data_IF_022871142791
#
_entry.id   IF_022871142791
#
_cell.length_a   1.000
_cell.length_b   1.000
_cell.length_c   1.000
_cell.angle_alpha   90.00
_cell.angle_beta   90.00
_cell.angle_gamma   90.00
#
_symmetry.space_group_name_H-M   'P 1'
#
loop_
_entity.id
_entity.type
_entity.pdbx_description
1 polymer ?
#
# COMPACT_ATOMS: atom_id res chain seq x y z
N UNK A 1 -1.49 26.80 -10.77
CA UNK A 1 -1.47 25.80 -10.28
C UNK A 1 -1.46 25.69 -8.40
N UNK A 2 -2.13 24.62 -7.97
CA UNK A 2 -2.54 24.63 -6.26
C UNK A 2 -0.90 23.45 -5.83
N UNK A 3 0.08 23.72 -5.44
CA UNK A 3 1.20 23.29 -4.93
C UNK A 3 1.36 22.67 -3.43
N UNK A 4 1.46 21.47 -2.92
CA UNK A 4 1.49 21.15 -1.43
C UNK A 4 3.15 21.36 -1.07
N UNK A 5 3.63 21.74 -0.79
CA UNK A 5 5.30 21.77 -0.07
C UNK A 5 4.83 21.28 1.62
N UNK A 6 6.03 20.13 1.73
CA UNK A 6 6.22 20.18 3.00
C UNK A 6 7.99 19.62 3.42
N UNK A 7 8.50 19.93 4.57
CA UNK A 7 9.48 19.06 5.06
C UNK A 7 9.96 18.76 6.24
N UNK A 8 10.95 18.07 6.17
CA UNK A 8 11.58 18.34 7.86
C UNK A 8 12.55 19.68 8.14
N UNK A 9 12.90 19.58 9.77
CA UNK A 9 14.20 20.88 9.72
C UNK A 9 15.32 21.01 8.83
N UNK A 10 15.69 19.81 8.18
CA UNK A 10 16.85 19.92 7.53
C UNK A 10 16.50 20.58 5.59
N UNK A 11 15.12 20.74 5.51
CA UNK A 11 15.04 21.25 4.33
C UNK A 11 14.15 22.59 4.51
N UNK A 12 14.41 22.94 5.68
CA UNK A 12 13.23 24.21 5.93
C UNK A 12 13.60 25.09 5.05
N UNK A 13 15.23 25.75 4.44
CA UNK A 13 15.45 27.19 4.46
C UNK A 13 15.71 26.80 3.25
N UNK A 14 15.39 25.56 2.19
CA UNK A 14 15.27 25.50 0.68
C UNK A 14 13.43 25.56 0.54
N UNK A 15 12.51 24.79 1.80
CA UNK A 15 11.55 25.20 1.19
C UNK A 15 11.11 26.74 1.30
N UNK A 16 11.08 27.62 2.03
CA UNK A 16 11.05 29.07 1.71
C UNK A 16 11.35 29.49 0.85
N UNK A 17 12.19 29.27 0.45
CA UNK A 17 12.76 29.83 -1.12
C UNK A 17 11.78 29.59 -2.61
N UNK A 18 11.65 28.18 -2.06
CA UNK A 18 10.97 27.55 -3.34
C UNK A 18 9.53 28.06 -3.02
N UNK A 19 8.57 28.21 -1.88
CA UNK A 19 7.68 28.99 -1.56
C UNK A 19 7.46 30.55 -2.37
N UNK A 20 8.64 31.47 -1.77
CA UNK A 20 8.93 32.52 -2.47
C UNK A 20 8.71 32.34 -4.11
N UNK A 21 9.52 31.42 -5.03
CA UNK A 21 9.78 31.43 -6.35
C UNK A 21 8.16 31.04 -6.81
N UNK A 22 7.16 29.99 -6.46
CA UNK A 22 6.39 29.57 -6.73
C UNK A 22 5.20 30.63 -6.83
N UNK A 23 5.21 31.52 -5.39
CA UNK A 23 3.90 32.61 -5.14
C UNK A 23 4.19 33.94 -6.60
N UNK A 24 5.47 34.02 -6.61
CA UNK A 24 6.21 34.67 -7.30
C UNK A 24 5.72 34.37 -8.87
N UNK A 25 5.87 33.38 -9.21
CA UNK A 25 5.14 32.73 -10.26
C UNK A 25 3.91 32.49 -10.42
N UNK A 26 2.78 33.09 -9.69
CA UNK A 26 1.45 32.94 -9.57
C UNK A 26 1.04 31.78 -9.29
N UNK A 27 1.27 30.62 -8.37
CA UNK A 27 1.08 29.81 -8.20
C UNK A 27 0.48 29.99 -6.56
N UNK A 28 -0.44 29.09 -6.43
CA UNK A 28 -1.07 28.48 -4.89
C UNK A 28 -0.29 27.53 -4.24
N UNK A 29 0.22 28.00 -3.04
CA UNK A 29 0.83 27.17 -1.94
C UNK A 29 0.73 26.81 -1.03
N UNK A 30 0.53 25.71 -0.62
CA UNK A 30 -0.07 24.93 1.26
C UNK A 30 0.92 24.69 1.42
N UNK A 31 1.87 25.32 2.20
CA UNK A 31 2.75 24.72 3.29
C UNK A 31 2.21 23.90 4.50
N UNK A 32 2.58 22.43 4.50
CA UNK A 32 2.31 21.75 5.28
C UNK A 32 3.36 21.29 6.75
N UNK A 33 4.51 22.57 6.41
CA UNK A 33 5.40 22.53 7.43
C UNK A 33 6.92 21.68 7.00
N UNK A 34 7.56 21.69 8.00
CA UNK A 34 7.81 22.42 9.66
C UNK A 34 7.94 24.01 9.57
N UNK A 35 7.54 24.57 10.24
CA UNK A 35 7.68 25.82 9.97
C UNK A 35 8.94 26.73 10.97
N UNK A 36 9.72 25.77 11.24
CA UNK A 36 11.01 26.14 11.95
C UNK A 36 12.00 25.32 11.84
N UNK A 37 13.25 25.60 12.12
CA UNK A 37 14.98 24.90 12.27
C UNK A 37 14.90 23.52 12.88
N UNK A 38 13.73 23.78 13.94
CA UNK A 38 14.06 22.85 15.04
C UNK A 38 13.80 21.42 14.53
N UNK A 39 14.57 20.45 15.67
CA UNK A 39 14.58 18.67 14.83
C UNK A 39 13.41 18.40 14.92
N UNK A 40 12.84 17.46 13.79
CA UNK A 40 11.44 17.24 13.64
C UNK A 40 11.54 15.79 12.66
N UNK A 41 10.66 14.71 12.61
CA UNK A 41 10.33 13.62 12.28
C UNK A 41 9.95 14.11 11.02
N UNK A 42 10.30 13.74 10.24
CA UNK A 42 10.01 14.05 8.30
C UNK A 42 9.13 13.74 8.18
N UNK A 43 7.90 12.45 8.36
CA UNK A 43 7.00 11.55 7.95
C UNK A 43 5.88 12.23 8.58
N UNK A 44 5.98 13.11 9.76
CA UNK A 44 4.57 13.94 10.17
C UNK A 44 4.36 15.09 8.96
N UNK A 45 5.53 15.58 8.18
CA UNK A 45 4.94 16.57 7.45
C UNK A 45 5.04 16.41 6.15
N UNK A 46 5.77 14.91 5.74
CA UNK A 46 5.46 14.60 4.28
C UNK A 46 4.19 13.76 4.17
N UNK A 47 3.77 12.84 4.82
CA UNK A 47 2.88 12.28 5.13
C UNK A 47 1.28 13.02 4.24
N UNK A 48 1.27 14.19 4.97
CA UNK A 48 0.16 15.16 4.79
C UNK A 48 -0.05 15.62 3.47
N UNK A 49 1.67 16.16 3.31
CA UNK A 49 1.34 17.03 1.79
C UNK A 49 1.41 16.17 1.01
N UNK A 50 1.54 14.79 0.76
CA UNK A 50 1.44 13.57 -0.48
C UNK A 50 0.00 13.59 -0.22
N UNK A 51 -0.84 13.49 0.32
CA UNK A 51 -1.89 13.35 0.78
C UNK A 51 -3.13 14.05 0.44
N UNK A 52 -2.41 15.33 0.45
CA UNK A 52 -3.20 16.50 -0.14
C UNK A 52 -3.26 16.31 -2.13
N UNK A 53 -1.99 15.94 -2.40
CA UNK A 53 -1.50 15.85 -3.95
C UNK A 53 -2.36 14.33 -4.13
N UNK A 54 -2.30 13.01 -3.53
CA UNK A 54 -3.44 12.43 -3.92
C UNK A 54 -5.17 12.45 -3.47
N UNK A 55 -5.43 13.09 -2.76
CA UNK A 55 -6.78 13.75 -2.44
C UNK A 55 -7.45 14.75 -3.77
N UNK A 56 -6.40 15.17 -5.01
CA UNK A 56 -6.40 15.99 -5.49
C UNK A 56 -7.03 17.63 -4.87
N UNK A 57 -6.64 17.95 -4.03
CA UNK A 57 -6.38 18.91 -2.94
C UNK A 57 -5.24 19.97 -3.67
N UNK A 58 -4.33 19.74 -3.96
CA UNK A 58 -3.19 19.77 -4.62
C UNK A 58 -2.71 19.01 -5.74
N UNK A 59 -2.37 20.04 -6.89
CA UNK A 59 -2.52 19.64 -7.91
C UNK A 59 -0.83 18.55 -8.29
N UNK A 60 0.21 19.33 -7.31
CA UNK A 60 1.29 19.07 -7.05
C UNK A 60 1.94 18.74 -6.22
N UNK A 61 2.87 17.90 -5.79
CA UNK A 61 3.65 18.17 -4.56
C UNK A 61 5.34 18.35 -4.11
N UNK A 62 5.97 18.44 -3.18
CA UNK A 62 7.25 19.13 -3.57
C UNK A 62 7.53 18.51 -1.45
N UNK A 63 8.78 17.61 -1.81
CA UNK A 63 8.88 17.21 -0.21
C UNK A 63 10.27 17.53 -0.07
N UNK A 64 11.00 17.80 0.74
CA UNK A 64 12.26 18.47 1.16
C UNK A 64 12.63 17.72 2.83
N UNK A 65 14.02 17.09 2.50
CA UNK A 65 14.62 17.27 3.63
C UNK A 65 16.45 16.94 3.69
N UNK A 66 16.93 16.54 4.18
CA UNK A 66 18.49 16.25 4.18
C UNK A 66 18.98 15.50 2.81
N UNK A 67 18.66 14.66 2.86
CA UNK A 67 19.04 14.14 1.45
C UNK A 67 17.83 13.74 0.43
N UNK A 68 16.37 13.95 0.58
CA UNK A 68 14.88 13.73 -0.24
C UNK A 68 15.02 12.44 -0.32
N UNK A 69 15.66 11.74 0.37
CA UNK A 69 15.44 10.43 -0.12
C UNK A 69 14.12 9.59 1.00
N UNK A 70 14.43 10.13 2.28
CA UNK A 70 13.53 9.40 3.24
C UNK A 70 11.93 10.46 2.97
N UNK A 71 12.06 11.32 2.38
CA UNK A 71 10.64 11.89 2.19
C UNK A 71 10.05 11.51 0.93
N UNK A 72 11.16 11.17 -0.23
CA UNK A 72 10.00 10.13 -0.70
C UNK A 72 9.69 9.22 -0.77
N UNK A 73 10.46 7.92 -0.09
CA UNK A 73 10.37 7.17 0.43
C UNK A 73 8.75 7.05 1.32
N UNK A 74 8.65 8.11 2.01
CA UNK A 74 7.07 8.15 3.12
C UNK A 74 6.10 8.74 2.09
N UNK A 75 6.56 9.72 0.76
CA UNK A 75 5.37 10.20 0.18
C UNK A 75 4.87 9.36 -0.65
N UNK A 76 5.85 7.96 -1.20
CA UNK A 76 5.24 6.98 -2.01
C UNK A 76 4.59 5.67 -1.21
N UNK A 77 4.78 5.62 0.35
CA UNK A 77 3.36 4.62 1.15
C UNK A 77 2.32 5.27 0.97
N UNK A 78 2.11 6.88 0.00
CA UNK A 78 0.60 7.36 0.01
C UNK A 78 -0.07 6.94 -1.59
N UNK A 79 -1.26 6.30 -1.16
CA UNK A 79 -1.82 5.65 -2.20
C UNK A 79 -1.93 6.49 -3.53
N UNK A 80 -1.85 6.66 -4.79
CA UNK A 80 -1.72 7.78 -6.16
C UNK A 80 -0.75 8.33 -5.99
N UNK A 81 0.28 7.93 -5.07
CA UNK A 81 1.72 9.28 -5.52
C UNK A 81 2.60 8.28 -6.26
N UNK A 82 3.47 9.56 -7.00
CA UNK A 82 4.56 9.14 -7.90
C UNK A 82 5.80 10.11 -7.24
N UNK A 83 6.44 9.79 -6.39
CA UNK A 83 7.41 10.18 -5.60
C UNK A 83 9.06 10.71 -6.79
N UNK A 84 9.48 11.35 -6.87
CA UNK A 84 10.49 11.22 -7.72
C UNK A 84 11.89 11.53 -6.37
N UNK A 85 12.72 11.53 -6.43
CA UNK A 85 14.00 12.09 -5.78
C UNK A 85 14.75 12.72 -7.07
N UNK A 86 14.91 14.44 -7.04
CA UNK A 86 15.47 14.79 -8.10
C UNK A 86 16.90 15.71 -7.08
N UNK A 87 17.69 15.36 -8.18
CA UNK A 87 19.01 16.26 -8.04
C UNK A 87 20.06 17.11 -9.13
N UNK A 88 19.53 16.57 -10.21
CA UNK A 88 19.79 17.30 -11.71
C UNK A 88 18.10 17.65 -12.05
N UNK A 89 18.30 18.83 -13.30
CA UNK A 89 17.79 18.84 -14.18
C UNK A 89 17.06 18.02 -15.11
N UNK A 90 18.12 16.97 -15.54
CA UNK A 90 17.75 15.93 -16.03
C UNK A 90 16.72 14.84 -15.36
N UNK A 91 16.85 14.72 -14.31
CA UNK A 91 16.47 13.51 -13.23
C UNK A 91 14.90 14.20 -13.26
N UNK A 92 14.88 15.69 -12.83
CA UNK A 92 13.44 16.66 -13.09
C UNK A 92 12.85 16.17 -14.31
N UNK A 93 13.38 16.13 -15.02
CA UNK A 93 12.77 16.26 -16.70
C UNK A 93 11.72 14.79 -16.59
N UNK A 94 13.07 13.82 -17.04
CA UNK A 94 12.67 12.59 -16.64
C UNK A 94 11.08 12.01 -15.29
N UNK A 95 11.54 12.70 -14.30
CA UNK A 95 10.05 12.61 -13.44
C UNK A 95 9.15 12.90 -14.33
N UNK A 96 9.07 13.81 -14.58
CA UNK A 96 7.77 14.53 -15.14
C UNK A 96 7.58 13.80 -16.71
N UNK A 97 8.55 13.47 -17.72
CA UNK A 97 7.86 13.05 -18.87
C UNK A 97 7.69 11.98 -18.59
N UNK A 98 8.72 10.96 -18.01
CA UNK A 98 8.69 9.28 -18.04
C UNK A 98 7.43 8.81 -16.74
N UNK A 99 8.10 9.25 -15.94
CA UNK A 99 7.06 8.90 -14.35
C UNK A 99 5.76 9.11 -14.29
N UNK A 100 5.48 10.61 -15.03
CA UNK A 100 4.43 11.56 -14.70
C UNK A 100 4.31 11.66 -13.14
N UNK A 101 5.66 12.09 -13.04
CA UNK A 101 5.51 12.18 -11.20
C UNK A 101 4.59 13.49 -10.76
N UNK A 102 3.99 13.29 -10.03
CA UNK A 102 2.93 14.55 -9.37
C UNK A 102 3.62 15.02 -7.48
N UNK A 103 4.61 14.14 -7.45
CA UNK A 103 5.78 14.78 -6.48
C UNK A 103 6.77 14.19 -6.77
N UNK A 104 7.76 15.52 -6.46
CA UNK A 104 9.03 15.40 -6.48
C UNK A 104 9.88 15.56 -4.93
N UNK A 105 11.33 14.81 -4.78
CA UNK A 105 11.78 15.01 -3.44
C UNK A 105 13.01 15.68 -4.12
N UNK A 106 13.93 16.55 -3.02
CA UNK A 106 14.84 17.46 -2.96
C UNK A 106 15.86 17.05 -1.62
N UNK A 107 16.69 16.70 -1.83
CA UNK A 107 18.05 17.38 -0.95
C UNK A 107 18.39 18.22 -1.02
N UNK A 108 18.47 19.25 0.79
CA UNK A 108 19.09 20.66 0.74
C UNK A 108 20.64 20.23 0.79
N UNK A 109 21.06 19.10 1.34
CA UNK A 109 22.03 18.90 1.82
C UNK A 109 23.09 18.39 0.40
N UNK A 110 22.14 18.11 -0.46
CA UNK A 110 22.78 17.23 -1.44
C UNK A 110 23.09 18.23 -2.70
N UNK A 111 22.10 19.12 -3.28
CA UNK A 111 21.61 19.98 -3.78
C UNK A 111 22.32 21.50 -3.88
N UNK A 112 22.61 22.18 -4.56
CA UNK A 112 22.70 23.72 -4.48
C UNK A 112 21.51 24.38 -5.06
N UNK A 113 21.12 25.80 -3.92
CA UNK A 113 19.90 26.16 -3.96
C UNK A 113 19.15 26.65 -5.27
N UNK A 114 20.31 26.99 -6.32
CA UNK A 114 19.88 27.18 -7.51
C UNK A 114 19.42 26.49 -8.33
N UNK A 115 20.15 25.32 -8.04
CA UNK A 115 20.12 24.35 -9.08
C UNK A 115 18.56 23.29 -8.69
N UNK A 116 18.17 23.53 -7.34
CA UNK A 116 16.95 22.84 -6.78
C UNK A 116 15.54 23.81 -7.12
N UNK A 117 15.60 25.18 -7.11
CA UNK A 117 15.02 26.34 -7.53
C UNK A 117 15.00 26.02 -9.14
N UNK A 118 15.71 25.66 -9.99
CA UNK A 118 15.91 25.05 -11.30
C UNK A 118 15.20 23.68 -11.71
N UNK A 119 15.40 22.93 -10.78
CA UNK A 119 15.02 21.70 -10.67
C UNK A 119 13.35 21.50 -10.52
N UNK A 120 12.58 22.32 -9.96
CA UNK A 120 11.51 22.69 -9.52
C UNK A 120 10.95 23.34 -11.25
N UNK A 121 11.16 24.68 -11.34
CA UNK A 121 11.02 24.73 -12.69
C UNK A 121 11.27 24.01 -13.80
N UNK A 122 12.22 22.91 -13.49
CA UNK A 122 11.90 22.54 -15.16
C UNK A 122 10.99 20.99 -15.11
N UNK A 123 10.92 20.63 -13.70
CA UNK A 123 9.69 19.77 -13.30
C UNK A 123 8.58 20.15 -13.46
N UNK A 124 7.45 21.25 -13.37
CA UNK A 124 6.58 22.07 -13.12
C UNK A 124 6.57 22.31 -15.29
N UNK A 125 7.61 22.58 -15.68
CA UNK A 125 7.00 23.02 -16.96
C UNK A 125 7.52 21.75 -18.17
N UNK A 126 7.23 21.04 -17.70
CA UNK A 126 7.25 19.27 -18.33
C UNK A 126 5.80 19.11 -18.59
N UNK A 127 5.92 17.96 -19.40
CA UNK A 127 4.49 17.57 -19.71
C UNK A 127 4.90 15.84 -19.65
N UNK A 128 3.91 15.32 -19.21
CA UNK A 128 3.94 13.69 -19.84
C UNK A 128 3.98 12.93 -20.87
N UNK A 129 5.05 12.43 -21.27
CA UNK A 129 5.34 11.66 -22.67
C UNK A 129 4.16 11.06 -23.53
N UNK A 130 3.37 10.17 -22.25
CA UNK A 130 2.73 9.38 -22.56
C UNK A 130 3.46 8.12 -23.57
N UNK A 131 2.86 7.34 -24.68
CA UNK A 131 2.93 6.04 -25.23
C UNK A 131 3.58 5.36 -24.46
N UNK A 132 4.86 4.64 -24.85
CA UNK A 132 5.35 3.17 -23.83
C UNK A 132 5.63 3.63 -22.36
N UNK A 133 5.32 4.83 -22.19
CA UNK A 133 5.06 5.11 -20.58
C UNK A 133 3.94 5.06 -20.04
N UNK A 134 3.03 5.30 -20.42
CA UNK A 134 1.02 4.70 -19.59
C UNK A 134 1.78 3.23 -19.18
N UNK A 135 1.89 2.30 -19.76
CA UNK A 135 2.04 0.97 -19.48
C UNK A 135 2.75 0.62 -18.22
N UNK A 136 3.74 1.68 -18.20
CA UNK A 136 4.60 1.92 -17.08
C UNK A 136 3.96 2.69 -16.11
N UNK A 137 3.24 3.35 -16.25
CA UNK A 137 2.23 4.00 -15.36
C UNK A 137 0.96 2.77 -14.74
N UNK A 138 0.57 2.42 -15.52
CA UNK A 138 -0.30 1.06 -15.36
C UNK A 138 0.32 0.06 -14.30
N UNK A 139 1.10 -0.63 -15.13
CA UNK A 139 1.83 -1.45 -14.06
C UNK A 139 2.39 -0.62 -12.34
N UNK A 140 2.69 0.42 -12.47
CA UNK A 140 2.86 1.32 -11.29
C UNK A 140 1.27 1.06 -10.28
N UNK A 141 0.25 1.43 -11.32
CA UNK A 141 -0.71 1.40 -10.23
C UNK A 141 -1.57 -0.15 -10.09
N UNK A 142 -1.25 -1.30 -11.31
CA UNK A 142 -0.92 -2.85 -10.63
C UNK A 142 -0.31 -3.23 -9.24
N UNK A 143 0.88 -2.49 -9.28
CA UNK A 143 1.42 -3.41 -8.07
C UNK A 143 1.12 -2.51 -7.10
N UNK A 144 0.42 -1.16 -7.07
CA UNK A 144 0.08 -0.54 -5.87
C UNK A 144 -1.22 -1.18 -5.62
N UNK A 145 -2.19 -1.63 -6.12
CA UNK A 145 -3.39 -2.34 -6.51
C UNK A 145 -2.88 -3.70 -5.87
N UNK A 146 -2.40 -4.58 -6.18
CA UNK A 146 -1.89 -5.38 -5.16
C UNK A 146 -1.18 -5.60 -3.75
N UNK A 147 -0.98 -4.52 -3.37
CA UNK A 147 -0.22 -4.09 -2.08
C UNK A 147 -1.23 -3.69 -1.22
N UNK A 148 -2.38 -2.55 -1.63
CA UNK A 148 -3.34 -2.35 -0.99
C UNK A 148 -4.65 -4.01 -0.93
N UNK A 149 -4.58 -4.48 -1.58
CA UNK A 149 -5.08 -5.98 -1.70
C UNK A 149 -4.46 -7.01 -0.79
N UNK A 150 -3.42 -6.59 -0.21
CA UNK A 150 -2.60 -8.07 0.45
C UNK A 150 -2.05 -8.77 -0.25
N UNK A 151 -2.07 -8.48 -1.65
CA UNK A 151 -1.34 -9.51 -1.94
C UNK A 151 -0.40 -9.25 -3.54
N UNK A 152 0.56 -9.14 -2.24
CA UNK A 152 1.95 -9.24 -2.01
C UNK A 152 2.38 -10.56 -2.73
N UNK A 153 1.35 -11.69 -2.68
CA UNK A 153 1.43 -13.15 -3.52
C UNK A 153 1.69 -13.42 -4.39
N UNK A 154 1.69 -14.28 -5.13
CA UNK A 154 1.44 -14.42 -6.92
C UNK A 154 -0.11 -14.41 -6.95
N UNK A 155 -1.11 -14.90 -5.98
CA UNK A 155 -2.56 -14.87 -6.26
C UNK A 155 -3.32 -13.82 -5.36
N UNK A 156 -4.47 -13.41 -5.89
CA UNK A 156 -5.28 -12.58 -5.27
C UNK A 156 -5.88 -13.41 -3.55
N UNK A 157 -5.89 -12.48 -2.76
CA UNK A 157 -6.70 -12.83 -1.40
C UNK A 157 -7.68 -12.15 -1.46
N UNK A 158 -8.94 -12.99 -0.66
CA UNK A 158 -9.91 -12.85 -0.34
C UNK A 158 -10.24 -12.51 0.90
N UNK A 159 -11.05 -11.69 1.15
CA UNK A 159 -11.83 -11.23 2.80
C UNK A 159 -13.09 -11.69 3.45
N UNK A 160 -12.92 -11.71 4.36
CA UNK A 160 -14.23 -12.02 4.98
C UNK A 160 -14.26 -10.76 6.23
N UNK A 161 -15.32 -10.01 6.48
CA UNK A 161 -15.34 -9.61 7.53
C UNK A 161 -16.63 -9.61 8.59
N UNK A 162 -16.86 -9.66 9.69
CA UNK A 162 -17.29 -10.15 10.73
C UNK A 162 -18.11 -9.67 12.33
N UNK A 163 -19.43 -9.46 12.49
CA UNK A 163 -19.39 -9.04 13.66
C UNK A 163 -19.65 -9.93 14.47
N UNK A 164 -18.76 -10.69 15.57
CA UNK A 164 -18.74 -11.36 16.61
C UNK A 164 -20.54 -11.00 17.35
N UNK A 165 -21.16 -12.30 17.42
CA UNK A 165 -22.78 -12.07 18.09
C UNK A 165 -22.99 -12.94 18.75
N UNK A 166 -23.45 -12.70 20.05
CA UNK A 166 -23.86 -13.44 20.78
C UNK A 166 -24.10 -15.20 20.70
N UNK A 167 -24.70 -15.80 19.72
CA UNK A 167 -24.70 -17.02 19.03
C UNK A 167 -23.08 -17.74 18.60
N UNK A 168 -22.20 -16.74 18.72
CA UNK A 168 -20.82 -17.53 18.29
C UNK A 168 -20.02 -17.64 18.89
N UNK A 169 -20.57 -17.37 20.38
CA UNK A 169 -19.57 -17.35 21.84
C UNK A 169 -20.00 -18.60 22.18
N UNK A 170 -18.86 -19.22 23.39
CA UNK A 170 -18.58 -19.87 23.98
C UNK A 170 -19.24 -19.84 25.61
N UNK A 171 -19.45 -21.07 26.23
CA UNK A 171 -19.65 -20.47 27.97
C UNK A 171 -18.52 -19.25 28.72
N UNK A 172 -17.90 -19.21 28.23
CA UNK A 172 -17.08 -17.90 28.51
C UNK A 172 -17.53 -16.94 28.25
N UNK A 173 -18.42 -16.71 26.95
CA UNK A 173 -18.31 -15.36 26.51
C UNK A 173 -16.95 -14.86 25.56
N UNK A 174 -16.69 -16.10 25.34
CA UNK A 174 -15.71 -15.61 23.88
C UNK A 174 -16.17 -15.74 22.46
N UNK A 175 -15.44 -16.35 21.56
CA UNK A 175 -15.95 -16.73 19.99
C UNK A 175 -15.03 -18.11 20.18
N UNK A 176 -16.15 -18.72 19.51
CA UNK A 176 -16.24 -20.57 20.08
C UNK A 176 -15.01 -20.60 18.96
N UNK A 177 -13.94 -21.17 18.97
CA UNK A 177 -13.18 -21.65 18.07
C UNK A 177 -13.51 -22.86 17.33
N UNK A 178 -14.75 -22.96 17.00
CA UNK A 178 -15.30 -24.38 16.04
C UNK A 178 -15.58 -23.07 15.15
N UNK A 179 -16.41 -22.18 15.11
CA UNK A 179 -16.34 -21.04 13.81
C UNK A 179 -15.36 -20.59 13.28
N UNK A 180 -14.76 -20.11 14.17
CA UNK A 180 -12.96 -19.51 13.87
C UNK A 180 -12.71 -20.44 12.57
N UNK A 181 -12.24 -21.62 12.93
CA UNK A 181 -11.90 -23.15 12.20
C UNK A 181 -12.95 -23.63 10.72
N UNK A 182 -14.09 -23.11 11.19
CA UNK A 182 -15.32 -23.32 10.30
C UNK A 182 -14.93 -21.90 9.01
N UNK A 183 -15.21 -20.76 9.45
CA UNK A 183 -14.57 -19.50 8.76
C UNK A 183 -13.38 -19.82 7.99
N UNK A 184 -12.25 -20.50 8.47
CA UNK A 184 -10.81 -20.25 7.64
C UNK A 184 -11.03 -21.38 6.48
N UNK A 185 -12.12 -22.34 7.17
CA UNK A 185 -11.79 -23.92 5.75
C UNK A 185 -12.44 -23.02 4.70
N UNK A 186 -14.00 -22.51 5.00
CA UNK A 186 -14.59 -21.61 3.75
C UNK A 186 -13.69 -20.75 3.03
N UNK A 187 -13.23 -19.87 3.47
CA UNK A 187 -12.61 -18.48 3.28
C UNK A 187 -11.20 -19.18 2.56
N UNK A 188 -10.70 -20.36 3.12
CA UNK A 188 -9.75 -21.00 2.30
C UNK A 188 -10.28 -21.73 1.15
N UNK A 189 -11.25 -22.53 1.02
CA UNK A 189 -12.09 -23.79 -0.13
C UNK A 189 -12.18 -22.11 -1.03
N UNK A 190 -12.84 -20.88 -0.83
CA UNK A 190 -13.59 -19.54 -1.55
C UNK A 190 -12.01 -19.14 -2.46
N UNK A 191 -11.12 -19.07 -1.47
CA UNK A 191 -9.95 -18.58 -2.11
C UNK A 191 -9.01 -19.76 -2.92
N UNK A 192 -8.74 -20.81 -2.85
CA UNK A 192 -8.63 -21.51 -4.16
C UNK A 192 -9.28 -21.99 -5.33
N UNK A 193 -10.88 -21.76 -4.69
CA UNK A 193 -11.47 -22.03 -6.06
C UNK A 193 -11.86 -20.94 -7.08
N UNK A 194 -11.77 -19.66 -6.65
CA UNK A 194 -11.84 -18.64 -7.07
C UNK A 194 -10.54 -18.26 -7.92
N UNK A 195 -9.01 -18.68 -7.32
CA UNK A 195 -7.69 -18.37 -8.16
C UNK A 195 -7.59 -20.05 -8.82
N UNK A 196 -8.47 -21.03 -8.76
CA UNK A 196 -8.09 -21.63 -9.61
C UNK A 196 -9.81 -22.61 -10.28
N UNK A 197 -10.50 -21.84 -11.40
CA UNK A 197 -11.81 -22.01 -11.61
C UNK A 197 -12.51 -23.42 -12.35
N UNK A 198 -11.17 -23.96 -12.44
CA UNK A 198 -11.59 -25.23 -13.11
C UNK A 198 -11.40 -26.16 -11.91
N UNK A 199 -10.77 -26.08 -11.19
CA UNK A 199 -10.32 -27.13 -9.64
C UNK A 199 -11.18 -27.61 -9.13
N UNK A 200 -11.95 -28.44 -8.60
CA UNK A 200 -12.40 -28.85 -7.71
C UNK A 200 -11.73 -29.48 -6.69
N UNK A 201 -11.39 -28.83 -5.48
CA UNK A 201 -11.01 -28.74 -4.40
C UNK A 201 -11.76 -29.52 -3.10
N UNK A 202 -11.13 -30.02 -2.39
CA UNK A 202 -11.53 -30.42 -0.97
C UNK A 202 -10.35 -29.90 0.33
N UNK A 203 -10.43 -29.91 1.57
CA UNK A 203 -9.81 -29.73 2.32
C UNK A 203 -9.44 -31.15 2.43
N UNK A 204 -7.89 -31.37 2.33
CA UNK A 204 -7.16 -32.58 2.84
C UNK A 204 -6.86 -32.45 4.43
N UNK A 205 -6.07 -30.81 4.64
CA UNK A 205 -5.36 -30.91 6.00
C UNK A 205 -5.75 -29.27 6.31
N UNK A 206 -5.91 -29.32 7.40
CA UNK A 206 -5.73 -27.40 7.61
C UNK A 206 -4.35 -27.58 8.62
N UNK A 207 -3.45 -26.89 8.66
CA UNK A 207 -2.38 -26.62 9.96
C UNK A 207 -2.78 -26.31 10.85
N UNK A 208 -1.93 -26.27 11.92
CA UNK A 208 -2.17 -26.09 13.73
C UNK A 208 -2.53 -24.68 13.54
N UNK A 209 -4.09 -24.30 14.19
CA UNK A 209 -4.12 -23.15 15.17
C UNK A 209 -3.58 -22.44 16.33
N UNK A 210 -2.87 -21.41 15.79
CA UNK A 210 -2.43 -20.91 17.14
C UNK A 210 -3.34 -19.45 17.69
N UNK A 211 -4.23 -19.77 18.54
CA UNK A 211 -5.27 -18.54 19.08
C UNK A 211 -4.20 -17.65 19.80
N UNK A 212 -4.03 -16.42 18.86
CA UNK A 212 -3.19 -15.38 19.73
C UNK A 212 -3.93 -14.43 20.94
N UNK A 213 -5.39 -14.49 20.44
CA UNK A 213 -6.01 -13.47 21.17
C UNK A 213 -7.28 -13.86 21.33
N UNK A 214 -7.93 -13.47 22.44
CA UNK A 214 -9.57 -14.03 22.68
C UNK A 214 -10.22 -13.09 21.38
N UNK A 215 -11.57 -13.09 21.08
CA UNK A 215 -12.46 -12.30 20.37
C UNK A 215 -13.89 -12.65 21.34
N UNK A 216 -14.06 -11.29 21.47
CA UNK A 216 -15.66 -11.04 22.57
C UNK A 216 -16.50 -10.78 21.38
N UNK A 217 -17.80 -10.37 21.81
CA UNK A 217 -19.21 -10.15 21.84
C UNK A 217 -18.79 -8.97 21.28
N UNK A 218 -19.38 -8.08 19.93
CA UNK A 218 -19.45 -7.18 19.70
C UNK A 218 -18.11 -7.18 18.67
N UNK A 219 -16.92 -7.68 18.85
CA UNK A 219 -15.86 -7.40 18.15
C UNK A 219 -16.04 -7.68 16.44
N UNK A 220 -15.28 -6.83 15.90
CA UNK A 220 -14.95 -6.56 14.39
C UNK A 220 -13.98 -8.04 14.19
N UNK A 221 -14.11 -9.47 13.15
CA UNK A 221 -12.95 -9.96 12.87
C UNK A 221 -13.02 -9.68 11.62
N UNK A 222 -11.74 -9.36 11.11
CA UNK A 222 -11.69 -9.58 9.34
C UNK A 222 -10.71 -10.96 9.28
N UNK A 223 -10.92 -11.78 8.34
CA UNK A 223 -10.29 -13.01 7.79
C UNK A 223 -10.11 -13.12 6.50
N UNK A 224 -8.87 -13.18 6.08
CA UNK A 224 -7.92 -13.12 4.67
C UNK A 224 -7.35 -14.34 4.44
N UNK A 225 -7.71 -14.72 3.37
CA UNK A 225 -7.14 -16.69 2.79
C UNK A 225 -6.50 -15.86 1.24
N UNK A 226 -5.15 -16.62 0.96
CA UNK A 226 -4.72 -16.13 -0.12
C UNK A 226 -3.80 -17.94 -0.46
N UNK A 227 -4.35 -17.90 -1.67
CA UNK A 227 -3.07 -19.57 -2.20
C UNK A 227 -1.60 -18.66 -2.18
N UNK A 228 -0.49 -19.30 -1.20
CA UNK A 228 0.70 -19.25 -0.86
C UNK A 228 1.44 -19.97 -1.84
N UNK A 229 0.56 -21.25 -2.18
CA UNK A 229 1.48 -22.25 -3.11
C UNK A 229 0.73 -23.10 -3.80
N UNK A 230 1.15 -23.11 -5.12
CA UNK A 230 0.88 -24.16 -6.50
C UNK A 230 1.61 -25.19 -5.47
N UNK A 231 1.07 -26.41 -5.84
CA UNK A 231 1.59 -27.84 -6.11
C UNK A 231 0.91 -28.75 -7.34
N UNK A 232 1.48 -29.76 -7.41
CA UNK A 232 1.18 -30.51 -8.79
C UNK A 232 -0.49 -31.01 -8.50
N UNK A 233 -0.95 -31.28 -7.43
CA UNK A 233 -1.91 -32.13 -7.15
C UNK A 233 -2.97 -31.19 -6.38
N UNK A 234 -2.17 -29.87 -5.51
CA UNK A 234 -2.85 -29.60 -4.01
C UNK A 234 -2.30 -28.13 -4.43
N UNK A 235 -2.56 -27.12 -3.49
CA UNK A 235 -2.57 -25.70 -3.48
C UNK A 235 -2.04 -25.18 -1.89
N UNK A 236 -1.76 -24.61 -1.15
CA UNK A 236 -1.23 -24.32 0.15
C UNK A 236 -1.92 -22.69 0.20
N UNK A 237 -3.42 -22.72 0.94
CA UNK A 237 -3.96 -21.37 1.23
C UNK A 237 -3.29 -21.15 2.41
N UNK A 238 -2.89 -19.71 2.64
CA UNK A 238 -3.01 -19.31 3.74
C UNK A 238 -4.23 -18.20 4.74
N UNK A 239 -4.45 -18.45 5.61
CA UNK A 239 -5.53 -17.76 6.34
C UNK A 239 -5.20 -17.25 7.45
N UNK A 240 -5.69 -15.68 7.84
CA UNK A 240 -5.46 -14.83 8.62
C UNK A 240 -6.57 -14.25 9.38
N UNK A 241 -6.59 -14.20 10.19
CA UNK A 241 -7.55 -13.68 11.42
C UNK A 241 -7.04 -12.36 11.90
N UNK A 242 -7.89 -11.08 12.27
CA UNK A 242 -7.68 -10.03 12.88
C UNK A 242 -8.58 -9.68 13.45
N UNK A 243 -8.43 -9.02 14.79
CA UNK A 243 -9.38 -7.81 15.10
C UNK A 243 -9.21 -6.20 14.22
N UNK A 244 -10.27 -6.21 13.44
CA UNK A 244 -10.89 -5.14 12.41
C UNK A 244 -10.31 -3.71 12.71
N UNK A 245 -10.59 -3.75 13.99
CA UNK A 245 -10.41 -2.27 14.72
C UNK A 245 -9.40 -1.67 15.39
N UNK A 246 -8.22 -3.13 16.09
CA UNK A 246 -6.86 -3.28 16.65
C UNK A 246 -6.16 -3.54 15.88
N UNK A 247 -6.29 -4.45 14.79
CA UNK A 247 -5.13 -5.12 13.97
C UNK A 247 -4.49 -6.62 14.97
N UNK A 248 -5.18 -6.68 15.60
CA UNK A 248 -4.69 -7.71 16.72
C UNK A 248 -4.84 -8.78 16.32
N UNK A 249 -3.87 -9.67 16.21
CA UNK A 249 -3.62 -11.14 15.49
C UNK A 249 -4.69 -11.87 16.48
N UNK A 250 -5.66 -12.46 15.59
CA UNK A 250 -6.53 -13.61 16.37
C UNK A 250 -6.20 -14.56 16.12
N UNK A 251 -5.79 -15.04 15.05
CA UNK A 251 -4.76 -16.41 14.65
C UNK A 251 -4.63 -16.87 13.09
N UNK A 252 -3.69 -17.24 12.86
CA UNK A 252 -3.24 -17.82 11.22
C UNK A 252 -3.26 -19.24 11.30
N UNK A 253 -3.36 -19.56 9.87
CA UNK A 253 -3.14 -21.22 10.01
C UNK A 253 -3.02 -21.22 8.12
N UNK A 254 -2.46 -22.25 8.04
CA UNK A 254 -2.82 -22.83 6.28
C UNK A 254 -3.67 -23.99 6.32
N UNK A 255 -3.92 -23.95 5.35
CA UNK A 255 -4.93 -24.99 4.39
C UNK A 255 -4.61 -25.41 3.33
N UNK A 256 -4.59 -26.71 3.12
CA UNK A 256 -3.58 -27.64 1.99
C UNK A 256 -5.33 -27.79 1.27
N UNK A 257 -5.39 -27.98 0.56
CA UNK A 257 -6.57 -27.87 -0.37
C UNK A 257 -6.19 -29.27 -1.83
N UNK A 258 -6.84 -29.80 -1.86
CA UNK A 258 -6.31 -31.12 -3.04
C UNK A 258 -7.29 -30.80 -3.98
N UNK A 259 -6.95 -30.75 -5.76
CA UNK A 259 -7.86 -30.91 -6.29
C UNK A 259 -8.27 -32.31 -6.42
N UNK A 260 -9.59 -32.75 -6.88
CA UNK A 260 -10.07 -34.00 -7.03
C UNK A 260 -10.84 -34.32 -8.64
N UNK A 261 -10.03 -34.94 -9.45
CA UNK A 261 -11.22 -35.49 -10.75
C UNK A 261 -12.34 -36.12 -10.60
N UNK A 262 -13.16 -35.97 -11.62
CA UNK A 262 -14.81 -36.65 -11.31
C UNK A 262 -14.83 -37.86 -10.47
N UNK A 263 -13.91 -38.86 -10.88
CA UNK A 263 -14.03 -40.17 -9.77
C UNK A 263 -13.34 -40.05 -8.34
N UNK A 264 -13.24 -38.79 -7.68
CA UNK A 264 -13.18 -38.52 -6.49
C UNK A 264 -11.18 -38.66 -6.54
N UNK A 265 -10.43 -39.05 -7.54
CA UNK A 265 -9.03 -39.54 -7.17
C UNK A 265 -8.14 -38.01 -7.47
N UNK A 266 -7.02 -38.11 -6.77
CA UNK A 266 -6.17 -36.85 -7.01
C UNK A 266 -5.66 -36.71 -8.03
N UNK A 267 -6.12 -35.60 -8.70
CA UNK A 267 -5.38 -34.67 -10.06
C UNK A 267 -4.70 -33.77 -9.88
N UNK A 268 -3.55 -33.08 -11.31
CA UNK A 268 -2.95 -32.60 -11.26
C UNK A 268 -3.96 -31.31 -11.31
N UNK A 269 -3.45 -29.84 -10.84
CA UNK A 269 -4.49 -28.61 -10.51
C UNK A 269 -4.45 -27.93 -11.89
N UNK A 270 -5.48 -27.83 -12.66
CA UNK A 270 -5.80 -27.42 -13.90
C UNK A 270 -5.60 -25.97 -14.03
N UNK A 271 -5.01 -25.09 -14.78
CA UNK A 271 -4.11 -23.92 -14.83
C UNK A 271 -5.40 -23.28 -15.68
#
# INVERSE_FOLDING_TARGET
MKIAIGSDHAGFDYKGKIIEMLTAAGHEVSDFGTHSAESVDYPTYIAPTAEAVARGVCERGIVLGGSGNGEAIVANKIRGIRCAVCWTLETARLARLHNDANVISIGQRTVPVELALEIVRTWLGETFEGGRHESRLQGIAEVEQRVAAGSLGAYPAHEKTLLIRPEHLNQRGTLFGGYMMQWADDLAFTAASLTFPKANFVTRRVEAFDFSSPVQNGDIVKLRARVAKLGNTSTAVEVVCVNARTDTLVFSTTAIMVHLDPDGQKAPVPQ
#
